data_IF_938948374589
#
_entry.id   IF_938948374589
#
_cell.length_a   1.000
_cell.length_b   1.000
_cell.length_c   1.000
_cell.angle_alpha   90.00
_cell.angle_beta   90.00
_cell.angle_gamma   90.00
#
_symmetry.space_group_name_H-M   'P 1'
#
loop_
_entity.id
_entity.type
_entity.pdbx_description
1 polymer ?
#
# COMPACT_ATOMS: atom_id res chain seq x y z
N UNK A 1 -4.84 17.24 -8.83
CA UNK A 1 -3.92 17.18 -10.11
C UNK A 1 -4.34 15.79 -11.63
N UNK A 2 -5.64 15.59 -10.84
CA UNK A 2 -6.93 14.73 -11.94
C UNK A 2 -7.24 15.79 -13.46
N UNK A 3 -6.89 16.55 -13.40
CA UNK A 3 -7.28 17.32 -14.82
C UNK A 3 -6.21 17.02 -15.76
N UNK A 4 -4.25 16.69 -14.93
CA UNK A 4 -2.97 16.86 -16.14
C UNK A 4 -3.28 15.25 -16.39
N UNK A 5 -3.71 14.36 -15.31
CA UNK A 5 -3.87 12.67 -15.81
C UNK A 5 -4.69 12.46 -16.92
N UNK A 6 -5.82 13.29 -16.37
CA UNK A 6 -6.68 13.37 -17.48
C UNK A 6 -6.27 13.70 -19.07
N UNK A 7 -5.58 14.78 -18.92
CA UNK A 7 -4.66 15.47 -20.36
C UNK A 7 -3.97 14.37 -21.32
N UNK A 8 -2.92 13.83 -20.27
CA UNK A 8 -1.86 13.12 -20.27
C UNK A 8 -2.30 11.49 -21.24
N UNK A 9 -3.55 11.26 -20.69
CA UNK A 9 -4.58 10.02 -20.81
C UNK A 9 -5.03 10.28 -22.20
N UNK A 10 -5.37 11.39 -23.04
CA UNK A 10 -5.95 11.74 -24.48
C UNK A 10 -4.73 11.30 -24.85
N UNK A 11 -3.44 12.30 -24.93
CA UNK A 11 -2.70 12.43 -25.54
C UNK A 11 -1.44 10.99 -26.29
N UNK A 12 -2.03 10.78 -27.35
CA UNK A 12 -1.59 9.89 -27.54
C UNK A 12 0.49 9.52 -27.91
N UNK A 13 0.78 10.84 -27.75
CA UNK A 13 2.38 10.27 -27.26
C UNK A 13 2.71 9.77 -26.35
N UNK A 14 1.61 9.76 -24.88
CA UNK A 14 1.97 9.35 -23.46
C UNK A 14 1.43 8.10 -23.39
N UNK A 15 1.07 7.42 -24.61
CA UNK A 15 0.99 5.90 -24.46
C UNK A 15 1.36 4.74 -23.54
N UNK A 16 2.25 5.03 -23.72
CA UNK A 16 3.12 3.97 -22.11
C UNK A 16 2.71 4.47 -21.12
N UNK A 17 2.18 5.47 -20.92
CA UNK A 17 1.84 5.60 -19.16
C UNK A 17 0.26 5.86 -19.03
N UNK A 18 -0.42 5.36 -20.05
CA UNK A 18 -1.82 4.87 -19.72
C UNK A 18 -1.73 3.98 -18.62
N UNK A 19 -1.43 3.10 -18.70
CA UNK A 19 -1.88 2.04 -17.34
C UNK A 19 -1.39 2.42 -16.44
N UNK A 20 -0.73 3.33 -15.94
CA UNK A 20 -0.14 3.75 -14.80
C UNK A 20 -1.05 5.11 -14.39
N UNK A 21 -1.84 6.03 -15.66
CA UNK A 21 -2.65 6.82 -15.25
C UNK A 21 -3.47 6.54 -14.72
N UNK A 22 -4.34 5.42 -15.46
CA UNK A 22 -5.29 4.24 -15.70
C UNK A 22 -5.65 4.09 -13.98
N UNK A 23 -4.38 3.69 -13.07
CA UNK A 23 -4.45 3.05 -12.05
C UNK A 23 -4.61 4.15 -10.81
N UNK A 24 -4.10 5.36 -11.19
CA UNK A 24 -3.81 7.30 -10.59
C UNK A 24 -5.47 6.85 -10.18
N UNK A 25 -6.25 6.79 -10.63
CA UNK A 25 -7.68 7.06 -10.45
C UNK A 25 -8.21 6.37 -9.25
N UNK A 26 -7.78 4.87 -8.73
CA UNK A 26 -8.17 4.28 -7.43
C UNK A 26 -7.10 4.75 -6.51
N UNK A 27 -5.87 5.03 -6.84
CA UNK A 27 -4.71 4.63 -6.04
C UNK A 27 -4.56 5.52 -4.94
N UNK A 28 -4.62 4.70 -3.19
CA UNK A 28 -4.64 4.86 -2.17
C UNK A 28 -2.70 5.70 -1.69
N UNK A 29 -2.52 6.61 -1.52
CA UNK A 29 -1.66 7.04 -0.51
C UNK A 29 -1.52 6.26 0.70
N UNK A 30 -0.26 6.15 0.67
CA UNK A 30 0.69 5.98 1.93
C UNK A 30 -0.21 6.74 3.16
N UNK A 31 -0.27 6.60 4.51
CA UNK A 31 -0.60 7.85 5.08
C UNK A 31 0.52 8.42 5.87
N UNK A 32 1.41 8.52 5.50
CA UNK A 32 2.79 9.53 5.87
C UNK A 32 2.74 10.19 7.34
N UNK A 33 1.46 10.62 7.31
CA UNK A 33 1.07 11.57 8.79
C UNK A 33 0.96 10.41 10.27
N UNK A 34 0.58 9.37 9.56
CA UNK A 34 -0.09 8.16 11.02
C UNK A 34 1.69 7.76 11.67
N UNK A 35 2.09 7.66 12.74
CA UNK A 35 3.14 7.51 13.82
C UNK A 35 3.84 6.25 13.13
N UNK A 36 2.27 5.29 13.42
CA UNK A 36 2.41 3.99 13.13
C UNK A 36 2.13 3.12 12.28
N UNK A 37 2.21 4.17 11.07
CA UNK A 37 2.81 3.89 9.46
C UNK A 37 4.40 3.26 9.20
N UNK A 38 5.12 3.64 9.80
CA UNK A 38 6.30 3.43 9.10
C UNK A 38 6.53 2.38 10.30
N UNK A 39 6.65 2.28 10.81
CA UNK A 39 6.69 0.42 11.86
C UNK A 39 5.70 -0.49 11.09
N UNK A 40 4.32 0.07 10.83
CA UNK A 40 3.72 -1.46 10.43
C UNK A 40 3.95 -1.65 8.88
N UNK A 41 4.34 -0.78 8.56
CA UNK A 41 5.19 -0.73 6.99
C UNK A 41 6.22 -1.84 6.77
N UNK A 42 6.94 -1.60 7.63
CA UNK A 42 8.33 -2.38 7.71
C UNK A 42 8.05 -3.63 8.27
N UNK A 43 7.16 -3.84 9.12
CA UNK A 43 7.10 -5.25 9.82
C UNK A 43 5.99 -6.07 8.09
N UNK A 44 5.32 -5.08 7.68
CA UNK A 44 4.22 -5.78 6.73
C UNK A 44 5.57 -6.41 5.29
N UNK A 45 6.46 -5.41 4.86
CA UNK A 45 7.58 -5.85 3.87
C UNK A 45 7.84 -6.90 4.48
N UNK A 46 7.98 -7.00 5.89
CA UNK A 46 9.52 -8.55 6.38
C UNK A 46 8.65 -9.66 6.12
N UNK A 47 7.21 -9.92 6.86
CA UNK A 47 6.37 -10.82 6.74
C UNK A 47 5.75 -11.08 5.94
N UNK A 48 5.05 -10.04 4.67
CA UNK A 48 4.17 -10.70 3.61
C UNK A 48 4.68 -11.70 2.68
N UNK A 49 5.52 -11.36 2.45
CA UNK A 49 6.03 -12.32 1.32
C UNK A 49 6.15 -14.11 2.09
N UNK A 50 5.67 -14.12 3.49
CA UNK A 50 5.45 -15.82 4.07
C UNK A 50 4.15 -16.21 3.46
N UNK A 51 3.13 -15.41 3.36
CA UNK A 51 1.91 -15.36 2.99
C UNK A 51 1.32 -16.43 1.75
N UNK A 52 2.97 -15.79 0.68
CA UNK A 52 2.46 -16.49 -0.46
C UNK A 52 3.96 -17.52 -0.90
N UNK A 53 4.69 -17.76 0.57
CA UNK A 53 5.40 -19.13 -0.10
C UNK A 53 4.60 -20.23 0.14
N UNK A 54 5.19 -21.10 -0.34
CA UNK A 54 4.58 -22.18 -0.79
C UNK A 54 4.23 -23.23 0.55
N UNK A 55 3.18 -23.76 0.58
CA UNK A 55 2.66 -23.98 2.30
C UNK A 55 2.76 -23.00 3.40
N UNK A 56 3.01 -21.95 3.03
CA UNK A 56 2.67 -20.73 3.93
C UNK A 56 1.31 -21.02 4.80
N UNK A 57 1.18 -19.78 5.55
CA UNK A 57 -0.30 -19.87 5.87
C UNK A 57 -0.71 -18.70 6.27
N UNK A 58 -1.14 -17.97 5.19
CA UNK A 58 -1.81 -16.49 4.90
C UNK A 58 -2.57 -16.10 6.13
N UNK A 59 -3.74 -17.07 6.33
CA UNK A 59 -4.37 -16.51 7.69
C UNK A 59 -3.43 -15.92 9.14
N UNK A 60 -2.72 -17.08 8.91
CA UNK A 60 -1.53 -16.63 10.61
C UNK A 60 -1.17 -15.69 10.10
N UNK A 61 -0.02 -15.05 9.32
CA UNK A 61 0.25 -14.21 8.63
C UNK A 61 -0.46 -12.85 8.40
N UNK A 62 -1.47 -12.65 8.01
CA UNK A 62 -2.43 -11.58 8.15
C UNK A 62 -2.63 -11.54 9.55
N UNK A 63 -3.28 -12.32 10.03
CA UNK A 63 -3.33 -11.84 11.77
C UNK A 63 -2.31 -11.43 12.58
N UNK A 64 -1.19 -11.88 12.58
CA UNK A 64 -0.25 -11.64 13.49
C UNK A 64 0.61 -9.88 12.72
N UNK A 65 0.23 -9.55 11.43
CA UNK A 65 0.09 -8.43 10.51
C UNK A 65 -1.20 -7.53 11.28
N UNK A 66 -1.76 -7.78 11.32
CA UNK A 66 -3.41 -7.17 11.91
C UNK A 66 -3.02 -6.48 13.42
N UNK A 67 -3.04 -7.46 14.31
CA UNK A 67 -1.97 -7.32 15.44
C UNK A 67 -1.14 -6.42 16.52
N UNK A 68 -0.30 -6.79 15.42
CA UNK A 68 1.08 -5.31 15.12
C UNK A 68 0.66 -4.05 14.93
N UNK A 69 -0.25 -3.70 13.83
CA UNK A 69 -0.78 -2.18 13.09
C UNK A 69 -1.69 -1.95 14.17
N UNK A 70 -2.40 -2.71 14.66
CA UNK A 70 -3.20 -2.56 15.75
C UNK A 70 -2.46 -1.47 17.06
N UNK A 71 -1.33 -2.39 17.77
CA UNK A 71 -0.16 -2.19 18.74
C UNK A 71 0.48 -1.01 18.48
N UNK A 72 1.03 -0.86 17.63
CA UNK A 72 1.68 0.14 16.92
C UNK A 72 0.39 1.56 16.49
N UNK A 73 -0.54 1.38 16.09
CA UNK A 73 -1.40 2.69 16.04
C UNK A 73 -2.43 3.16 17.86
N UNK A 74 -2.18 2.15 18.74
CA UNK A 74 -2.35 2.72 20.06
C UNK A 74 -1.07 3.18 21.02
N UNK A 75 -0.08 2.71 20.21
CA UNK A 75 1.69 3.49 20.66
C UNK A 75 1.24 4.39 20.49
N UNK A 76 0.91 5.00 18.77
CA UNK A 76 0.91 6.26 18.41
C UNK A 76 0.04 7.65 18.84
N UNK A 77 -0.98 6.53 19.67
CA UNK A 77 -1.96 7.57 19.98
C UNK A 77 -2.03 8.62 21.75
N UNK A 78 -0.66 8.24 21.96
CA UNK A 78 -0.26 8.49 23.38
C UNK A 78 0.86 9.69 23.07
#
# INVERSE_FOLDING_TARGET
TTSASRRMRKDKKQKKLWPFLDQLAGAEFYPVGKVSWASTSAVMKKTIGQAAAKGGDPKAVLTSLQRKAEAEEEAGAS
#
